data_IF_368603630762
#
_entry.id   IF_368603630762
#
_cell.length_a   1.000
_cell.length_b   1.000
_cell.length_c   1.000
_cell.angle_alpha   90.00
_cell.angle_beta   90.00
_cell.angle_gamma   90.00
#
_symmetry.space_group_name_H-M   'P 1'
#
loop_
_entity.id
_entity.type
_entity.pdbx_description
1 polymer ?
#
# COMPACT_ATOMS: atom_id res chain seq x y z
N UNK A 1 0.83 -26.89 -3.61
CA UNK A 1 0.51 -26.38 -2.83
C UNK A 1 0.07 -26.05 -2.25
N UNK A 2 0.17 -25.08 -3.00
CA UNK A 2 -0.10 -24.23 -1.89
C UNK A 2 -0.72 -23.58 -1.69
N UNK A 3 -1.15 -23.55 -1.78
CA UNK A 3 -1.64 -22.72 -1.16
C UNK A 3 -2.17 -22.48 -0.50
N UNK A 4 -1.81 -22.76 -0.69
CA UNK A 4 -1.97 -22.45 0.38
C UNK A 4 -1.62 -21.17 0.56
N UNK A 5 -1.78 -20.87 0.17
CA UNK A 5 -1.85 -19.50 -0.15
C UNK A 5 -2.30 -18.32 -0.50
N UNK A 6 -3.26 -18.37 0.80
CA UNK A 6 -4.38 -17.72 0.46
C UNK A 6 -4.74 -16.41 1.46
N UNK A 7 -3.02 -15.68 1.61
CA UNK A 7 -3.25 -14.44 2.31
C UNK A 7 -3.70 -13.44 1.94
N UNK A 8 -4.44 -12.47 2.35
CA UNK A 8 -5.07 -11.40 2.49
C UNK A 8 -4.18 -10.21 2.40
N UNK A 9 -4.33 -9.26 2.33
CA UNK A 9 -3.80 -7.93 2.48
C UNK A 9 -3.99 -7.56 3.70
N UNK A 10 -4.99 -7.91 4.04
CA UNK A 10 -5.26 -7.59 6.09
C UNK A 10 -4.10 -8.42 6.49
N UNK A 11 -3.67 -9.83 6.48
CA UNK A 11 -3.36 -10.29 6.76
C UNK A 11 -1.48 -10.31 6.85
N UNK A 12 -1.40 -10.05 5.57
CA UNK A 12 0.13 -9.75 5.17
C UNK A 12 0.21 -8.29 5.53
N UNK A 13 -0.79 -7.39 5.71
CA UNK A 13 0.31 -6.24 6.13
C UNK A 13 0.38 -6.05 7.53
N UNK A 14 -0.34 -7.09 8.39
CA UNK A 14 -0.52 -6.57 9.82
C UNK A 14 0.35 -7.77 9.64
N UNK A 15 0.92 -9.07 9.22
CA UNK A 15 2.10 -9.40 9.16
C UNK A 15 3.47 -8.39 9.22
N UNK A 16 3.21 -7.42 8.17
CA UNK A 16 4.38 -6.87 7.78
C UNK A 16 4.82 -5.70 8.29
N UNK A 17 3.51 -5.03 9.34
CA UNK A 17 3.48 -4.23 10.07
C UNK A 17 4.02 -4.46 11.41
N UNK A 18 3.99 -5.54 11.91
CA UNK A 18 4.01 -6.12 13.23
C UNK A 18 6.05 -6.67 13.03
N UNK A 19 6.39 -7.05 11.95
CA UNK A 19 7.48 -7.50 11.71
C UNK A 19 8.75 -6.52 12.12
N UNK A 20 7.88 -5.05 11.56
CA UNK A 20 8.83 -3.66 11.19
C UNK A 20 8.74 -2.32 12.01
N UNK A 21 7.78 -2.63 13.09
CA UNK A 21 7.14 -1.58 13.65
C UNK A 21 8.01 -0.84 14.28
N UNK A 22 9.02 -2.01 14.51
CA UNK A 22 10.37 -1.83 15.82
C UNK A 22 11.18 -0.84 15.17
N UNK A 23 11.46 -0.67 13.93
CA UNK A 23 12.48 -0.25 13.08
C UNK A 23 12.03 1.45 12.92
N UNK A 24 10.76 1.72 13.42
CA UNK A 24 10.28 3.18 12.94
C UNK A 24 9.99 3.83 14.51
N UNK A 25 10.22 5.27 14.33
CA UNK A 25 10.22 6.05 16.03
C UNK A 25 8.27 6.01 15.53
N UNK A 26 8.30 6.59 16.68
CA UNK A 26 6.72 6.59 17.27
C UNK A 26 5.66 7.24 15.94
N UNK A 27 6.39 8.52 15.48
CA UNK A 27 5.19 8.71 14.13
C UNK A 27 5.62 8.58 13.31
N UNK A 28 6.18 8.13 12.69
CA UNK A 28 6.47 7.19 11.13
C UNK A 28 5.45 5.87 11.40
N UNK A 29 5.61 5.16 12.67
CA UNK A 29 4.89 3.82 13.10
C UNK A 29 3.38 4.36 13.19
N UNK A 30 3.25 5.69 13.83
CA UNK A 30 1.34 5.94 13.46
C UNK A 30 1.09 6.44 12.03
N UNK A 31 1.93 6.74 11.47
CA UNK A 31 1.81 7.42 10.10
C UNK A 31 1.31 6.29 9.70
N UNK A 32 2.03 5.43 9.11
CA UNK A 32 2.22 3.41 8.54
C UNK A 32 0.78 3.19 9.10
N UNK A 33 0.31 2.81 10.42
CA UNK A 33 -0.58 2.75 11.04
C UNK A 33 -1.79 3.33 10.15
N UNK A 34 -1.78 4.66 10.19
CA UNK A 34 -3.08 5.11 9.60
C UNK A 34 -3.35 4.51 8.38
N UNK A 35 -2.52 4.86 7.94
CA UNK A 35 -2.49 4.48 6.29
C UNK A 35 -3.00 2.77 5.92
N UNK A 36 -2.03 1.88 6.54
CA UNK A 36 -2.32 0.55 6.77
C UNK A 36 -4.29 0.62 6.65
N UNK A 37 -4.69 0.78 8.09
CA UNK A 37 -5.78 0.60 9.00
C UNK A 37 -7.31 1.13 8.41
N UNK A 38 -6.92 2.76 8.36
CA UNK A 38 -7.91 3.50 7.82
C UNK A 38 -7.66 3.71 5.95
N UNK A 39 -7.01 3.49 5.29
CA UNK A 39 -6.60 3.50 3.74
C UNK A 39 -7.14 2.17 3.23
N UNK A 40 -5.82 1.87 3.34
CA UNK A 40 -5.50 0.08 2.82
C UNK A 40 -6.72 -0.80 2.83
N UNK A 41 -6.79 -0.81 4.34
CA UNK A 41 -7.81 -2.24 4.60
C UNK A 41 -9.20 -2.33 4.20
N UNK A 42 -9.56 -0.79 4.44
CA UNK A 42 -10.81 -0.81 3.97
C UNK A 42 -11.21 -1.23 2.84
N UNK A 43 -10.36 -0.65 1.64
CA UNK A 43 -10.82 -1.11 0.32
C UNK A 43 -10.38 -2.25 -0.14
N UNK A 44 -9.53 -2.61 0.06
CA UNK A 44 -8.71 -3.71 -0.39
C UNK A 44 -7.98 -5.31 0.21
N UNK A 45 -8.39 -4.70 1.64
CA UNK A 45 -7.83 -5.58 2.92
C UNK A 45 -8.47 -7.21 2.58
N UNK A 46 -9.59 -7.41 2.18
CA UNK A 46 -10.31 -9.07 1.88
C UNK A 46 -9.48 -9.21 0.81
N UNK A 47 -8.87 -8.53 -0.29
CA UNK A 47 -7.68 -9.20 -1.56
C UNK A 47 -7.26 -9.98 -1.32
N UNK A 48 -6.83 -11.15 -1.72
CA UNK A 48 -6.09 -12.17 -1.69
C UNK A 48 -5.03 -11.70 -1.93
N UNK A 49 -3.83 -11.99 -2.11
CA UNK A 49 -2.37 -11.49 -2.31
C UNK A 49 -2.53 -11.67 -3.72
N UNK A 50 -2.65 -13.23 -4.04
CA UNK A 50 -2.69 -13.36 -5.55
C UNK A 50 -3.57 -12.56 -6.40
N UNK A 51 -4.61 -11.79 -5.91
CA UNK A 51 -5.77 -11.79 -6.81
C UNK A 51 -5.06 -10.42 -7.14
N UNK A 52 -4.54 -9.42 -6.27
CA UNK A 52 -3.86 -8.24 -6.05
C UNK A 52 -3.30 -7.92 -7.33
N UNK A 53 -4.41 -7.26 -8.34
CA UNK A 53 -4.06 -6.75 -9.94
C UNK A 53 -3.26 -5.36 -10.04
N UNK A 54 -2.77 -4.98 -10.89
CA UNK A 54 -2.68 -3.41 -11.40
C UNK A 54 -3.84 -3.05 -11.46
N UNK A 55 -4.77 -3.42 -11.94
CA UNK A 55 -6.16 -3.32 -12.17
C UNK A 55 -6.54 -2.94 -10.58
N UNK A 56 -6.67 -3.60 -9.89
CA UNK A 56 -7.35 -3.28 -8.50
C UNK A 56 -6.41 -2.01 -8.09
N UNK A 57 -5.41 -2.00 -7.87
CA UNK A 57 -4.65 -1.32 -7.13
C UNK A 57 -4.88 0.31 -7.97
N UNK A 58 -4.99 0.35 -9.02
CA UNK A 58 -5.67 1.71 -9.99
C UNK A 58 -6.81 2.06 -9.24
N UNK A 59 -7.87 0.54 -9.40
CA UNK A 59 -9.15 0.92 -8.90
C UNK A 59 -9.42 1.78 -7.22
N UNK A 60 -7.87 1.23 -6.40
CA UNK A 60 -8.08 1.72 -5.38
C UNK A 60 -7.92 2.83 -5.42
N UNK A 61 -6.65 3.64 -5.84
CA UNK A 61 -6.03 4.94 -5.86
C UNK A 61 -7.55 6.01 -6.61
N UNK A 62 -8.32 5.15 -7.46
CA UNK A 62 -9.19 6.16 -8.18
C UNK A 62 -9.94 6.50 -6.58
N UNK A 63 -10.65 5.22 -5.81
CA UNK A 63 -11.40 5.35 -5.09
C UNK A 63 -11.12 5.97 -3.48
N UNK A 64 -9.71 6.45 -3.38
CA UNK A 64 -9.03 7.03 -2.50
C UNK A 64 -9.09 8.95 -2.79
N UNK A 65 -8.86 8.87 -4.02
CA UNK A 65 -9.38 10.05 -4.63
C UNK A 65 -10.79 10.68 -4.61
N UNK A 66 -11.71 9.44 -5.07
CA UNK A 66 -12.82 10.06 -4.53
C UNK A 66 -13.22 10.11 -3.40
N UNK A 67 -12.92 9.62 -2.10
CA UNK A 67 -12.83 10.15 -0.73
C UNK A 67 -12.15 11.55 -0.58
N UNK A 68 -11.52 12.08 -1.39
CA UNK A 68 -11.18 13.27 -1.06
C UNK A 68 -9.41 13.53 -0.59
N UNK A 69 -8.97 12.19 -0.08
CA UNK A 69 -7.51 12.28 -0.18
C UNK A 69 -6.75 13.26 -1.05
N UNK A 70 -5.80 13.92 -0.25
CA UNK A 70 -4.49 14.77 -0.83
C UNK A 70 -4.28 14.17 -1.94
N UNK A 71 -3.59 14.70 -2.84
CA UNK A 71 -2.65 13.76 -3.44
C UNK A 71 -1.29 13.80 -2.68
N UNK A 72 -0.79 14.29 -1.63
CA UNK A 72 0.08 13.90 -0.98
C UNK A 72 -0.01 12.72 -0.34
N UNK A 73 -1.50 12.37 0.22
CA UNK A 73 -2.01 10.88 0.66
C UNK A 73 -1.72 9.65 -0.26
N UNK A 74 -2.16 9.89 -1.35
CA UNK A 74 -2.53 8.89 -2.10
C UNK A 74 -0.91 8.63 -2.22
N UNK A 75 0.01 9.81 -2.48
CA UNK A 75 1.56 9.29 -3.12
C UNK A 75 2.00 8.73 -1.83
N UNK A 76 1.69 9.11 -0.53
CA UNK A 76 2.26 8.22 0.79
C UNK A 76 1.56 7.02 0.79
N UNK A 77 0.61 6.65 0.31
CA UNK A 77 0.06 5.11 0.15
C UNK A 77 0.52 4.38 -0.53
N UNK A 78 0.61 4.72 -1.65
CA UNK A 78 1.79 4.23 -2.86
C UNK A 78 2.98 3.71 -2.51
N UNK A 79 3.60 4.91 -1.61
CA UNK A 79 5.32 4.24 -1.82
C UNK A 79 4.89 2.90 -0.15
N UNK A 80 3.85 3.31 0.79
CA UNK A 80 3.61 2.17 1.80
C UNK A 80 3.50 0.88 1.23
N UNK A 81 1.95 0.79 0.11
CA UNK A 81 1.84 0.04 -0.22
C UNK A 81 3.24 -1.19 -1.39
N UNK A 82 3.87 -0.28 -2.22
CA UNK A 82 4.94 -0.74 -2.45
C UNK A 82 5.85 -1.49 -2.13
N UNK A 83 5.89 -0.48 -1.11
CA UNK A 83 7.12 -1.62 0.20
C UNK A 83 6.65 -2.66 0.50
N UNK A 84 5.37 -2.71 1.16
CA UNK A 84 4.71 -3.44 1.84
C UNK A 84 4.87 -4.95 0.47
N UNK A 85 4.23 -4.90 -0.24
CA UNK A 85 4.12 -5.64 -1.74
C UNK A 85 6.06 -6.21 -1.94
N UNK A 86 7.06 -5.53 -2.34
CA UNK A 86 8.20 -5.66 -2.56
C UNK A 86 8.46 -6.97 -1.74
N UNK A 87 8.14 -6.41 0.09
CA UNK A 87 8.43 -7.79 1.06
C UNK A 87 7.92 -9.10 0.17
N UNK A 88 6.48 -8.61 0.02
CA UNK A 88 5.79 -10.08 0.31
C UNK A 88 5.91 -10.93 -1.25
N UNK A 89 6.82 -10.04 -2.68
CA UNK A 89 7.37 -10.83 -3.05
C UNK A 89 9.04 -11.88 -3.07
N UNK A 90 9.72 -10.84 -1.84
CA UNK A 90 10.34 -11.25 -2.00
C UNK A 90 10.54 -12.72 -1.41
N UNK A 91 9.25 -12.60 -0.23
CA UNK A 91 8.86 -14.20 0.36
C UNK A 91 8.54 -15.12 -0.10
N UNK A 92 8.17 -14.61 -1.46
CA UNK A 92 7.76 -15.63 -2.67
C UNK A 92 6.25 -16.07 -2.35
N UNK A 93 5.36 -14.91 -1.72
CA UNK A 93 3.69 -15.09 -1.85
C UNK A 93 3.13 -14.48 -2.76
N UNK A 94 3.99 -13.53 -3.50
CA UNK A 94 3.83 -13.15 -4.95
C UNK A 94 4.85 -13.43 -5.82
N UNK A 95 4.58 -13.58 -7.39
CA UNK A 95 5.51 -13.71 -7.95
C UNK A 95 6.24 -12.78 -8.65
N UNK A 96 5.41 -11.50 -8.55
CA UNK A 96 6.20 -10.03 -8.84
C UNK A 96 5.54 -9.01 -7.67
N UNK A 97 5.41 -7.72 -7.62
CA UNK A 97 4.65 -6.56 -6.75
C UNK A 97 4.18 -6.23 -7.99
N UNK A 98 2.65 -5.99 -7.89
CA UNK A 98 1.86 -5.21 -9.07
C UNK A 98 1.63 -4.12 -9.07
N UNK A 99 2.14 -3.41 -7.76
CA UNK A 99 2.07 -2.29 -7.30
C UNK A 99 3.21 -1.29 -8.48
N UNK A 100 4.17 -1.91 -8.74
CA UNK A 100 5.21 -1.65 -9.66
C UNK A 100 4.69 -1.31 -10.85
N UNK A 101 3.83 -2.12 -10.94
CA UNK A 101 3.65 -2.42 -12.90
C UNK A 101 2.28 -1.23 -13.04
N UNK A 102 1.86 -0.38 -11.54
CA UNK A 102 0.92 0.74 -11.68
C UNK A 102 0.78 2.16 -12.22
N UNK A 103 0.65 2.83 -12.99
CA UNK A 103 1.30 3.94 -12.77
C UNK A 103 1.18 5.03 -11.51
N UNK A 104 2.13 5.66 -11.25
CA UNK A 104 2.23 6.24 -9.81
C UNK A 104 1.63 7.39 -10.34
N UNK A 105 0.99 7.80 -8.47
CA UNK A 105 0.04 8.65 -8.37
C UNK A 105 0.64 10.02 -8.53
N UNK A 106 -0.19 11.24 -9.06
CA UNK A 106 0.48 11.91 -9.77
C UNK A 106 1.00 13.05 -8.78
N UNK A 107 2.64 12.40 -8.72
CA UNK A 107 3.69 13.06 -7.46
C UNK A 107 4.03 14.54 -7.62
N UNK A 108 3.87 14.67 -9.06
CA UNK A 108 4.68 16.00 -9.67
C UNK A 108 3.25 17.13 -9.09
N UNK A 109 2.30 16.92 -8.69
CA UNK A 109 1.37 17.63 -8.00
C UNK A 109 1.84 18.18 -6.70
N UNK A 110 2.35 16.94 -5.72
CA UNK A 110 2.56 16.96 -4.45
C UNK A 110 4.16 17.46 -4.52
N UNK A 111 4.96 17.45 -5.32
CA UNK A 111 6.37 17.88 -5.30
C UNK A 111 6.14 19.15 -5.37
N UNK A 112 5.26 19.88 -6.59
CA UNK A 112 5.55 21.06 -6.44
C UNK A 112 4.81 21.78 -5.75
N UNK A 113 3.78 21.42 -5.26
CA UNK A 113 2.57 22.63 -4.11
C UNK A 113 4.25 22.58 -2.91
N UNK A 114 4.69 22.18 -2.31
CA UNK A 114 5.70 22.35 -1.19
C UNK A 114 6.47 23.02 -1.23
N UNK A 115 6.93 23.25 -2.87
CA UNK A 115 8.04 23.84 -3.28
C UNK A 115 7.52 25.58 -3.30
N UNK A 116 6.83 25.85 -3.55
CA UNK A 116 6.41 26.96 -3.74
C UNK A 116 5.88 27.86 -2.16
N UNK A 117 6.47 27.37 -0.76
CA UNK A 117 6.11 28.19 0.01
C UNK A 117 7.49 29.24 -0.08
#
# INVERSE_FOLDING_TARGET
MQKENTLTVEQWCGQWFTANRHKWNGNTEGGYRNLIYSHILPSIGSVALSDLTEQTITDFYDTLRSQRLSARSVWCVHLLLRRCMDEAAREQFIPYNPVRLCQEPKAEEYKTAPLRL
#
